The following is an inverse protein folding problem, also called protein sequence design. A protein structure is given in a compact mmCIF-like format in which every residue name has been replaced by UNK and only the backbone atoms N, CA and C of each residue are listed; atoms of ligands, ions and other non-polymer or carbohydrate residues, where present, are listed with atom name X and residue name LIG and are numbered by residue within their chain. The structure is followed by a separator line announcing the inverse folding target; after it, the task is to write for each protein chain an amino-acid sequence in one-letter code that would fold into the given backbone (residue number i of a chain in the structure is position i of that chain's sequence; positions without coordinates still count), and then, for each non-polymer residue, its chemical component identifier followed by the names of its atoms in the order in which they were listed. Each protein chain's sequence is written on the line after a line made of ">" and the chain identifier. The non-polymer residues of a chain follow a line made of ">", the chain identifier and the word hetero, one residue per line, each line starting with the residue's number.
data_IF_949856407325
#
_entry.id   IF_949856407325
#
_cell.length_a   1.000
_cell.length_b   1.000
_cell.length_c   1.000
_cell.angle_alpha   90.00
_cell.angle_beta   90.00
_cell.angle_gamma   90.00
#
_symmetry.space_group_name_H-M   'P 1'
#
loop_
_entity.id
_entity.type
_entity.pdbx_description
1 polymer ?
#
# COMPACT_ATOMS: atom_id res chain seq x y z
N UNK A 1 -3.44 2.83 23.92
CA UNK A 1 -3.72 2.57 22.48
C UNK A 1 -3.09 1.69 21.80
N UNK A 2 -4.03 0.34 21.94
CA UNK A 2 -3.32 -1.19 21.26
C UNK A 2 -3.99 -1.24 19.86
N UNK A 3 -4.84 -0.42 19.61
CA UNK A 3 -5.70 -0.67 18.33
C UNK A 3 -4.65 -0.25 17.08
N UNK A 4 -4.70 -0.56 15.95
CA UNK A 4 -3.63 -0.10 15.14
C UNK A 4 -4.87 -0.54 13.97
N UNK A 5 -4.95 0.87 13.39
CA UNK A 5 -5.04 0.84 11.68
C UNK A 5 -4.25 0.48 10.42
N UNK A 6 -4.23 -0.46 10.13
CA UNK A 6 -3.75 -0.26 8.79
C UNK A 6 -4.38 0.09 7.36
N UNK A 7 -3.34 0.42 6.14
CA UNK A 7 -4.18 0.33 4.76
C UNK A 7 -5.06 -0.46 4.44
N UNK A 8 -5.44 -0.06 3.54
CA UNK A 8 -6.73 -0.51 2.67
C UNK A 8 -6.07 -1.77 2.00
N UNK A 9 -6.16 -3.29 2.82
CA UNK A 9 -5.68 -4.42 1.94
C UNK A 9 -6.39 -4.85 0.54
N UNK A 10 -5.75 -4.78 -0.22
CA UNK A 10 -5.71 -5.60 -1.63
C UNK A 10 -6.19 -7.12 -1.50
N UNK A 11 -7.33 -7.71 -0.95
CA UNK A 11 -7.45 -9.07 -1.04
C UNK A 11 -7.41 -9.70 -2.30
N UNK A 12 -5.98 -9.83 -2.54
CA UNK A 12 -6.24 -11.19 -4.04
C UNK A 12 -6.01 -12.41 -3.02
N UNK A 13 -7.03 -13.43 -3.31
CA UNK A 13 -6.38 -14.98 -3.71
C UNK A 13 -6.24 -15.46 -4.34
N UNK A 14 -4.21 -15.55 -3.66
CA UNK A 14 -3.61 -16.26 -4.63
C UNK A 14 -3.67 -17.81 -4.54
N UNK A 15 -4.64 -18.56 -5.94
CA UNK A 15 -4.24 -19.71 -5.72
C UNK A 15 -3.17 -20.65 -5.31
N UNK A 16 -2.16 -20.13 -6.00
CA UNK A 16 -1.19 -21.07 -5.81
C UNK A 16 -0.27 -20.64 -4.95
N UNK A 17 0.43 -19.88 -4.05
CA UNK A 17 0.86 -19.51 -3.36
C UNK A 17 0.80 -19.53 -1.92
N UNK A 18 1.18 -20.86 -1.43
CA UNK A 18 0.81 -21.30 -0.03
C UNK A 18 1.77 -20.39 0.72
N UNK A 19 3.03 -19.57 0.33
CA UNK A 19 3.95 -19.08 1.89
C UNK A 19 4.62 -17.97 1.48
N UNK A 20 3.61 -17.09 0.25
CA UNK A 20 4.59 -15.69 0.07
C UNK A 20 3.55 -14.46 -0.08
N UNK A 21 2.75 -13.88 1.33
CA UNK A 21 2.37 -12.83 0.80
C UNK A 21 3.54 -11.87 0.86
N UNK A 22 3.54 -11.54 -1.09
CA UNK A 22 4.26 -10.58 -1.28
C UNK A 22 3.75 -9.09 -1.54
N UNK A 23 3.31 -8.72 -1.11
CA UNK A 23 2.33 -7.11 -1.22
C UNK A 23 2.12 -6.74 -2.56
N UNK A 24 1.54 -6.54 -3.18
CA UNK A 24 0.62 -5.96 -4.29
C UNK A 24 1.63 -4.95 -5.11
N UNK A 25 1.69 -3.90 -4.14
CA UNK A 25 2.24 -2.46 -3.93
C UNK A 25 3.89 -2.54 -3.70
N UNK A 26 4.37 -3.75 -3.28
CA UNK A 26 5.68 -4.00 -3.58
C UNK A 26 6.19 -3.86 -4.91
N UNK A 27 5.23 -4.93 -5.80
CA UNK A 27 5.67 -5.26 -7.03
C UNK A 27 5.59 -3.90 -8.42
N UNK A 28 4.93 -3.27 -7.82
CA UNK A 28 4.66 -1.84 -8.84
C UNK A 28 5.66 -0.82 -8.27
N UNK A 29 5.94 -0.65 -6.87
CA UNK A 29 6.91 0.32 -6.32
C UNK A 29 8.44 -0.31 -6.85
N UNK A 30 8.73 -1.22 -7.36
CA UNK A 30 9.58 -2.01 -7.86
C UNK A 30 10.02 -1.63 -8.93
N UNK A 31 9.00 -1.62 -10.07
CA UNK A 31 8.42 -1.55 -11.26
C UNK A 31 9.11 -0.12 -11.90
N UNK A 32 8.26 0.32 -10.50
CA UNK A 32 8.50 2.20 -10.95
C UNK A 32 9.88 2.27 -10.47
N UNK A 33 10.55 2.36 -9.82
CA UNK A 33 11.76 2.20 -9.71
C UNK A 33 12.72 1.47 -10.59
N UNK A 34 12.27 0.60 -10.44
CA UNK A 34 13.34 0.20 -12.09
C UNK A 34 13.16 0.81 -13.27
N UNK A 35 11.92 1.51 -13.84
CA UNK A 35 11.84 2.63 -14.74
C UNK A 35 12.35 4.08 -14.78
N UNK A 36 12.56 4.59 -13.49
CA UNK A 36 13.41 5.87 -13.34
C UNK A 36 14.64 5.16 -13.37
N UNK A 37 15.37 4.14 -12.62
CA UNK A 37 16.79 4.27 -12.27
C UNK A 37 17.41 3.64 -14.11
N UNK A 38 16.53 3.19 -14.96
CA UNK A 38 16.83 2.98 -16.07
C UNK A 38 16.99 3.96 -16.92
N UNK A 39 16.10 4.91 -16.63
CA UNK A 39 16.14 6.80 -17.65
C UNK A 39 17.34 7.14 -16.78
N UNK A 40 17.16 7.09 -15.50
CA UNK A 40 18.59 7.77 -14.45
C UNK A 40 19.64 7.29 -15.15
N UNK A 41 19.99 6.12 -15.23
CA UNK A 41 21.25 5.40 -16.07
C UNK A 41 21.80 5.90 -17.75
N UNK A 42 20.53 6.41 -18.53
CA UNK A 42 20.68 6.44 -19.37
C UNK A 42 21.41 8.53 -19.77
N UNK A 43 20.22 8.99 -19.13
CA UNK A 43 20.71 9.94 -18.86
C UNK A 43 22.02 10.65 -18.03
N UNK A 44 22.58 9.86 -16.96
CA UNK A 44 23.24 10.06 -16.97
C UNK A 44 24.87 9.72 -17.20
N UNK A 45 24.83 8.76 -17.99
CA UNK A 45 25.80 7.99 -19.45
C UNK A 45 25.72 9.01 -20.11
N UNK A 46 24.79 9.75 -21.03
CA UNK A 46 24.85 10.55 -22.00
C UNK A 46 25.54 11.55 -21.44
N UNK A 47 25.15 12.55 -20.42
CA UNK A 47 25.99 13.71 -19.49
C UNK A 47 27.53 13.53 -19.60
N UNK A 48 27.59 12.11 -18.80
CA UNK A 48 28.81 11.98 -18.78
C UNK A 48 30.22 11.74 -20.01
N UNK A 49 29.16 10.83 -20.83
CA UNK A 49 30.04 10.80 -22.30
C UNK A 49 30.29 11.99 -22.74
N UNK A 50 29.43 12.72 -23.10
CA UNK A 50 29.23 14.36 -23.43
C UNK A 50 30.64 15.15 -22.72
N UNK A 51 30.43 15.56 -21.56
CA UNK A 51 30.99 16.62 -20.61
C UNK A 51 32.53 15.91 -20.99
N UNK A 52 33.06 14.27 -20.46
CA UNK A 52 34.38 14.00 -20.59
C UNK A 52 35.01 13.75 -21.69
N UNK A 53 34.35 14.50 -23.32
CA UNK A 53 34.43 14.19 -24.27
C UNK A 53 35.45 15.45 -25.22
N UNK A 54 35.49 16.17 -23.93
CA UNK A 54 35.88 17.36 -24.45
C UNK A 54 35.36 17.87 -26.19
N UNK A 55 34.11 17.12 -26.63
CA UNK A 55 33.63 17.81 -27.77
C UNK A 55 33.69 16.57 -28.68
N UNK A 56 34.61 15.62 -28.25
CA UNK A 56 35.23 14.75 -29.47
C UNK A 56 34.09 13.21 -29.67
N UNK A 57 33.07 13.22 -28.54
CA UNK A 57 31.81 12.53 -28.82
C UNK A 57 30.80 13.14 -28.75
N UNK A 58 29.74 13.12 -29.88
CA UNK A 58 28.65 13.67 -30.43
C UNK A 58 27.73 13.24 -29.44
N UNK A 59 26.83 14.30 -28.98
CA UNK A 59 25.77 13.86 -28.30
C UNK A 59 24.72 12.35 -29.11
N UNK A 60 24.85 12.52 -30.38
CA UNK A 60 24.11 11.19 -30.89
C UNK A 60 24.73 9.83 -30.73
N UNK A 61 26.16 9.97 -30.61
CA UNK A 61 26.73 8.86 -30.20
C UNK A 61 27.00 8.65 -28.92
N UNK A 62 26.76 9.78 -27.99
CA UNK A 62 27.15 9.29 -26.38
C UNK A 62 25.49 8.74 -26.33
N UNK A 63 24.18 8.93 -27.06
CA UNK A 63 22.78 8.58 -27.01
C UNK A 63 22.90 7.07 -27.15
N UNK A 64 23.53 6.93 -28.31
CA UNK A 64 23.13 5.51 -29.01
C UNK A 64 24.54 4.43 -27.88
N UNK A 65 25.41 5.13 -27.47
CA UNK A 65 26.28 4.22 -26.21
C UNK A 65 25.27 3.89 -25.18
N UNK A 66 24.64 5.03 -24.56
CA UNK A 66 24.01 5.04 -23.10
C UNK A 66 22.82 4.07 -23.34
N UNK A 67 22.29 4.03 -24.46
CA UNK A 67 20.97 2.94 -24.64
C UNK A 67 21.80 1.82 -24.85
N UNK A 68 22.48 1.92 -25.40
CA UNK A 68 22.88 -0.25 -25.52
C UNK A 68 23.24 -0.27 -23.91
N UNK A 69 24.00 0.70 -23.31
CA UNK A 69 24.34 0.28 -21.57
C UNK A 69 22.91 0.16 -21.34
N UNK A 70 22.31 0.83 -20.77
CA UNK A 70 20.72 1.00 -20.36
C UNK A 70 19.91 -0.18 -21.03
N UNK A 71 19.80 -0.81 -22.17
CA UNK A 71 19.02 -2.16 -22.57
C UNK A 71 19.82 -3.29 -22.18
N UNK A 72 21.63 -3.25 -22.62
CA UNK A 72 21.87 -4.78 -21.80
C UNK A 72 21.77 -4.83 -20.33
N UNK A 73 21.82 -3.40 -19.65
CA UNK A 73 22.17 -3.52 -18.11
C UNK A 73 20.30 -3.94 -17.60
N UNK A 74 19.28 -3.88 -17.97
CA UNK A 74 17.94 -3.78 -17.70
C UNK A 74 17.03 -4.63 -18.63
N UNK A 75 17.36 -5.06 -19.55
CA UNK A 75 16.47 -5.87 -19.97
C UNK A 75 16.58 -7.31 -19.56
N UNK A 76 17.49 -7.82 -18.83
CA UNK A 76 17.46 -9.43 -18.24
C UNK A 76 16.94 -9.30 -17.07
N UNK A 77 16.34 -8.19 -16.79
CA UNK A 77 15.91 -8.14 -15.16
C UNK A 77 14.58 -7.85 -15.81
N UNK A 78 13.83 -7.00 -16.52
CA UNK A 78 12.78 -6.78 -17.33
C UNK A 78 12.23 -8.22 -17.82
N UNK A 79 13.25 -8.72 -18.14
CA UNK A 79 12.70 -10.26 -18.95
C UNK A 79 12.02 -11.50 -17.92
N UNK A 80 12.32 -11.58 -16.58
CA UNK A 80 11.70 -11.54 -15.70
C UNK A 80 10.51 -11.35 -14.93
N UNK A 81 10.23 -10.24 -15.12
CA UNK A 81 8.84 -9.68 -15.00
C UNK A 81 7.69 -10.76 -15.74
N UNK A 82 6.69 -11.22 -15.26
CA UNK A 82 5.49 -11.88 -15.33
C UNK A 82 4.29 -10.84 -15.97
N UNK A 83 4.17 -10.44 -16.81
CA UNK A 83 2.80 -9.37 -16.92
C UNK A 83 1.15 -9.61 -16.99
N UNK A 84 1.22 -10.66 -16.70
CA UNK A 84 -0.30 -11.21 -15.84
C UNK A 84 -0.19 -10.75 -15.27
N UNK A 85 0.81 -10.67 -13.56
CA UNK A 85 1.02 -10.93 -12.49
C UNK A 85 0.75 -9.39 -12.30
N UNK A 86 1.49 -8.83 -13.29
CA UNK A 86 1.58 -7.22 -12.73
C UNK A 86 0.46 -6.77 -13.04
N UNK A 87 -0.35 -6.96 -14.16
CA UNK A 87 -1.83 -6.74 -14.75
C UNK A 87 -2.71 -7.26 -13.49
N UNK A 88 -2.47 -8.26 -13.10
CA UNK A 88 -3.85 -8.31 -11.75
C UNK A 88 -3.08 -7.82 -10.66
N UNK A 89 -2.34 -7.30 -10.25
CA UNK A 89 -1.64 -6.43 -9.20
C UNK A 89 -2.29 -5.37 -9.50
N UNK A 90 -2.37 -4.26 -10.92
CA UNK A 90 -2.70 -2.98 -10.92
C UNK A 90 -4.34 -3.13 -10.60
N UNK A 91 -5.14 -4.25 -11.59
CA UNK A 91 -6.47 -4.49 -11.55
C UNK A 91 -6.81 -4.43 -9.77
N UNK A 92 -6.17 -5.31 -9.16
CA UNK A 92 -6.53 -5.53 -7.88
C UNK A 92 -6.60 -4.19 -6.53
N UNK A 93 -5.41 -3.06 -7.10
CA UNK A 93 -5.53 -1.72 -6.30
C UNK A 93 -6.47 -1.08 -7.59
N UNK A 94 -7.22 -0.79 -8.36
CA UNK A 94 -8.16 -0.65 -9.35
C UNK A 94 -9.88 -0.66 -8.56
N UNK A 95 -9.39 -2.62 -8.08
CA UNK A 95 -10.75 -2.58 -7.38
C UNK A 95 -11.18 -2.23 -6.10
N UNK A 96 -9.82 -2.75 -5.62
CA UNK A 96 -9.55 -1.60 -4.06
C UNK A 96 -10.17 -0.39 -3.71
N UNK A 97 -10.04 0.63 -4.99
CA UNK A 97 -10.08 2.18 -4.95
C UNK A 97 -11.52 2.01 -5.29
N UNK A 98 -12.12 1.53 -6.04
CA UNK A 98 -13.24 1.51 -6.60
C UNK A 98 -14.12 1.30 -5.57
N UNK A 99 -14.09 0.17 -4.69
CA UNK A 99 -14.75 -0.26 -3.38
C UNK A 99 -14.53 0.50 -2.74
N UNK A 100 -13.71 1.14 -1.86
CA UNK A 100 -13.39 2.73 -1.34
C UNK A 100 -14.59 3.92 -1.28
N UNK A 101 -14.08 4.05 -2.79
CA UNK A 101 -14.82 5.05 -3.69
C UNK A 101 -16.48 5.11 -3.10
N UNK A 102 -17.12 3.50 -3.32
CA UNK A 102 -18.42 3.44 -2.81
C UNK A 102 -18.91 3.23 -1.79
N UNK A 103 -18.18 3.07 -1.09
CA UNK A 103 -17.84 2.41 0.58
C UNK A 103 -18.04 4.18 1.30
N UNK A 104 -17.22 5.08 0.41
CA UNK A 104 -17.24 6.34 1.09
C UNK A 104 -18.75 7.06 1.58
N UNK A 105 -18.62 7.24 2.83
CA UNK A 105 -19.97 7.76 3.07
C UNK A 105 -19.43 9.35 3.38
N UNK A 106 -18.70 10.41 3.11
CA UNK A 106 -18.67 11.20 3.26
C UNK A 106 -17.28 11.81 4.61
N UNK A 107 -16.44 10.65 5.37
CA UNK A 107 -15.65 10.70 6.55
C UNK A 107 -14.49 10.68 5.82
N UNK A 108 -14.34 10.52 4.33
CA UNK A 108 -12.17 10.45 4.29
C UNK A 108 -12.51 12.12 3.60
N UNK A 109 -11.26 11.92 4.42
CA UNK A 109 -10.99 13.34 3.36
C UNK A 109 -10.36 13.73 2.15
N UNK A 110 -9.91 14.53 1.43
CA UNK A 110 -9.24 14.63 -0.16
C UNK A 110 -8.08 13.56 -0.23
N UNK A 111 -8.01 12.77 -1.22
CA UNK A 111 -6.95 11.79 -1.24
C UNK A 111 -7.05 11.13 0.06
N UNK A 112 -7.75 10.53 0.92
CA UNK A 112 -7.44 9.67 2.04
C UNK A 112 -7.21 8.78 1.46
N UNK A 113 -8.19 8.10 0.37
CA UNK A 113 -8.49 6.85 -0.31
C UNK A 113 -7.50 6.46 -0.87
N UNK A 114 -6.71 7.33 -1.98
CA UNK A 114 -5.66 7.20 -2.73
C UNK A 114 -4.28 6.63 -1.51
N UNK A 115 -4.23 7.43 -0.94
CA UNK A 115 -3.46 6.88 0.86
C UNK A 115 -3.59 5.57 1.26
N UNK A 116 -4.76 5.61 1.97
CA UNK A 116 -5.20 4.18 2.24
C UNK A 116 -5.13 2.90 1.23
N UNK A 117 -4.87 3.10 0.00
CA UNK A 117 -4.74 2.21 -0.66
C UNK A 117 -3.33 2.05 -1.20
N UNK A 118 -2.74 2.86 -1.55
CA UNK A 118 -1.02 2.47 -2.03
C UNK A 118 -0.36 3.83 -1.43
N UNK A 119 -0.92 4.50 -0.61
CA UNK A 119 0.10 5.60 0.17
C UNK A 119 0.96 4.77 0.93
N UNK A 120 0.87 3.87 1.58
CA UNK A 120 1.47 3.66 2.77
C UNK A 120 2.22 2.19 2.22
N UNK A 121 3.85 2.00 2.71
CA UNK A 121 4.25 1.03 2.03
C UNK A 121 4.11 -0.14 2.55
N UNK A 122 3.83 -0.83 3.48
CA UNK A 122 3.21 -2.48 3.22
C UNK A 122 2.06 -2.38 4.38
N UNK A 123 0.81 -3.28 3.97
CA UNK A 123 -0.26 -3.52 4.51
C UNK A 123 -0.08 -3.65 6.37
N UNK A 124 1.13 -3.85 7.00
CA UNK A 124 1.81 -4.10 8.55
C UNK A 124 1.94 -2.11 9.22
N UNK A 125 1.90 -1.69 7.74
CA UNK A 125 1.79 -0.11 8.24
C UNK A 125 0.83 0.24 9.45
N UNK A 126 1.31 0.73 10.63
CA UNK A 126 0.61 1.10 11.83
C UNK A 126 0.16 2.81 11.39
N UNK A 127 -1.49 2.94 11.32
CA UNK A 127 -1.74 3.96 10.91
C UNK A 127 -2.35 4.63 12.36
N UNK A 128 -1.67 5.87 13.38
CA UNK A 128 -1.69 6.15 14.00
C UNK A 128 -2.78 6.77 13.88
N UNK A 129 -3.10 6.92 15.27
CA UNK A 129 -4.61 8.00 15.69
C UNK A 129 -4.54 9.71 14.53
N UNK A 130 -3.28 10.28 15.10
CA UNK A 130 -2.74 11.35 14.77
C UNK A 130 -2.60 11.31 13.38
N UNK A 131 -2.47 10.19 12.99
CA UNK A 131 -2.38 10.54 11.08
C UNK A 131 -3.30 9.74 10.53
N UNK A 132 -4.36 9.19 11.48
CA UNK A 132 -5.56 9.04 10.92
C UNK A 132 -6.84 10.30 10.92
N UNK A 133 -6.20 11.56 12.13
CA UNK A 133 -7.20 12.55 12.51
C UNK A 133 -6.62 13.23 10.90
N UNK A 134 -5.55 13.78 10.97
CA UNK A 134 -4.19 14.63 9.91
C UNK A 134 -4.95 14.46 8.20
N UNK A 135 -4.30 13.10 8.21
CA UNK A 135 -4.65 12.83 6.59
C UNK A 135 -5.41 11.55 6.17
N UNK A 136 -6.47 11.26 7.22
CA UNK A 136 -7.51 10.14 6.40
C UNK A 136 -9.28 10.44 6.52
N UNK A 137 -9.30 11.08 7.56
CA UNK A 137 -10.79 10.78 8.42
C UNK A 137 -11.21 12.69 8.28
N UNK A 138 -11.96 13.56 8.22
CA UNK A 138 -12.66 14.46 8.87
C UNK A 138 -13.08 14.17 10.34
N UNK A 139 -13.48 12.75 10.56
CA UNK A 139 -14.09 12.92 12.00
C UNK A 139 -13.01 11.37 12.51
N UNK A 140 -12.67 11.57 13.96
CA UNK A 140 -11.72 11.13 14.49
C UNK A 140 -11.98 10.83 16.27
N UNK A 141 -12.91 10.18 16.42
CA UNK A 141 -13.26 10.27 18.02
C UNK A 141 -12.47 9.28 19.08
N UNK A 142 -12.50 9.95 20.01
CA UNK A 142 -11.91 8.88 21.24
C UNK A 142 -12.86 8.38 21.47
N UNK A 143 -12.85 6.98 21.77
CA UNK A 143 -13.34 5.81 22.47
C UNK A 143 -14.20 6.24 23.60
N UNK A 144 -15.93 6.32 23.60
CA UNK A 144 -16.85 6.51 24.88
C UNK A 144 -16.40 5.21 25.90
N UNK A 145 -16.35 5.56 27.01
CA UNK A 145 -16.72 4.84 28.11
C UNK A 145 -17.48 3.74 28.12
N UNK A 146 -18.19 3.20 27.38
CA UNK A 146 -19.38 1.73 26.65
C UNK A 146 -17.92 1.11 25.79
N UNK A 147 -17.65 1.89 25.08
CA UNK A 147 -16.92 1.33 24.07
C UNK A 147 -15.41 0.52 24.40
N UNK A 148 -14.97 1.29 25.74
CA UNK A 148 -13.71 0.91 26.41
C UNK A 148 -14.04 -0.44 27.02
N UNK A 149 -15.34 -0.17 27.92
CA UNK A 149 -15.48 -1.25 28.86
C UNK A 149 -15.49 -2.20 27.52
N UNK A 150 -16.40 -2.43 26.70
CA UNK A 150 -16.88 -3.60 25.83
C UNK A 150 -15.67 -4.01 25.13
N UNK A 151 -14.26 -3.22 24.87
CA UNK A 151 -13.33 -3.75 24.42
C UNK A 151 -12.29 -4.34 25.29
N UNK A 152 -12.29 -3.92 26.80
CA UNK A 152 -11.67 -4.58 27.71
C UNK A 152 -12.22 -5.99 27.96
N UNK A 153 -13.96 -5.79 28.17
CA UNK A 153 -14.38 -7.32 28.08
C UNK A 153 -13.70 -8.39 26.77
N UNK A 154 -14.01 -7.63 25.58
CA UNK A 154 -13.49 -8.03 24.73
C UNK A 154 -12.21 -8.93 24.09
N UNK A 155 -11.03 -8.37 24.95
CA UNK A 155 -9.67 -8.21 25.28
C UNK A 155 -9.35 -10.08 26.26
N UNK A 156 -10.15 -9.67 27.41
CA UNK A 156 -10.56 -10.66 28.00
C UNK A 156 -10.45 -12.14 27.70
N UNK A 157 -11.64 -11.45 26.78
CA UNK A 157 -12.14 -12.87 26.31
C UNK A 157 -11.16 -13.87 24.65
N UNK A 158 -10.24 -13.00 24.52
CA UNK A 158 -9.45 -13.24 23.58
C UNK A 158 -7.96 -13.63 23.85
N UNK A 159 -7.64 -13.04 25.38
CA UNK A 159 -6.49 -14.01 26.21
C UNK A 159 -7.33 -14.97 26.61
N UNK A 160 -7.55 -15.65 26.67
CA UNK A 160 -8.77 -17.16 26.26
C UNK A 160 -8.04 -17.75 25.14
N UNK A 161 -6.89 -18.31 25.25
CA UNK A 161 -6.34 -18.66 24.18
C UNK A 161 -6.83 -20.68 23.77
N UNK A 162 -8.25 -20.52 23.11
CA UNK A 162 -8.04 -21.84 22.83
C UNK A 162 -9.05 -21.35 21.21
N UNK A 163 -9.20 -21.79 20.32
CA UNK A 163 -9.54 -21.75 18.82
C UNK A 163 -10.79 -21.73 18.70
N UNK A 164 -11.79 -21.43 20.00
CA UNK A 164 -13.18 -22.16 20.38
C UNK A 164 -13.43 -20.34 19.38
N UNK A 165 -14.41 -20.66 18.69
CA UNK A 165 -16.07 -19.71 18.17
C UNK A 165 -16.72 -19.50 18.95
N UNK A 166 -16.23 -18.12 19.76
CA UNK A 166 -17.53 -17.83 20.66
C UNK A 166 -18.93 -16.24 20.15
N UNK A 167 -19.75 -16.42 20.65
CA UNK A 167 -21.11 -15.95 20.20
C UNK A 167 -21.04 -14.94 21.33
N UNK A 168 -20.56 -13.93 21.81
CA UNK A 168 -20.83 -12.78 22.59
C UNK A 168 -22.79 -12.01 22.38
N UNK A 169 -23.35 -12.42 23.33
CA UNK A 169 -24.62 -11.41 22.72
C UNK A 169 -24.30 -9.56 23.67
N UNK A 170 -23.91 -8.88 22.40
CA UNK A 170 -23.83 -7.81 22.95
C UNK A 170 -24.61 -6.86 23.62
N UNK A 171 -25.97 -7.13 23.05
CA UNK A 171 -26.90 -6.32 23.50
C UNK A 171 -27.26 -6.50 25.14
N UNK A 172 -26.76 -7.81 25.90
CA UNK A 172 -26.37 -7.37 27.43
C UNK A 172 -25.58 -6.31 28.11
N UNK A 173 -24.61 -5.68 26.69
CA UNK A 173 -23.93 -4.72 27.76
C UNK A 173 -24.17 -3.21 27.55
N UNK A 174 -24.85 -3.23 26.35
CA UNK A 174 -25.56 -1.59 25.93
C UNK A 174 -26.83 -1.78 26.04
N UNK A 175 -26.74 -1.09 27.54
CA UNK A 175 -27.80 -0.63 27.91
C UNK A 175 -27.90 0.66 27.19
N UNK A 176 -29.04 0.92 25.90
CA UNK A 176 -29.62 2.31 25.72
C UNK A 176 -30.24 2.72 26.63
N UNK A 177 -29.90 3.87 26.87
CA UNK A 177 -30.67 4.94 28.04
C UNK A 177 -31.06 5.32 27.10
N UNK A 178 -32.25 4.86 26.47
CA UNK A 178 -33.28 5.90 25.77
C UNK A 178 -33.82 7.12 26.63
N UNK A 179 -33.29 8.12 26.28
CA UNK A 179 -34.16 9.25 26.18
C UNK A 179 -35.34 9.63 26.45
N UNK A 180 -36.40 9.46 27.55
CA UNK A 180 -37.25 9.88 27.45
C UNK A 180 -38.18 11.59 26.98
#
# INVERSE_FOLDING_TARGET
>A
DTAELGPLDVQIMKTDELNQRNSVLDLMIAFDYLQSFSLDTLEETVMRLVENSEGQISTKSALEVASHVATNLFAPIYAQINPTTLGSNQRSVQIARKYGERLNRGNLQANALKLLVAGYPSHSFVIDRQEAREKLFEIVQDSSKTEDRLARHLSQLYDLQNEQTFVINVTKYFVTDTPA
#
